data_IF_523905180783
#
_entry.id   IF_523905180783
#
_cell.length_a   1.000
_cell.length_b   1.000
_cell.length_c   1.000
_cell.angle_alpha   90.00
_cell.angle_beta   90.00
_cell.angle_gamma   90.00
#
_symmetry.space_group_name_H-M   'P 1'
#
loop_
_entity.id
_entity.type
_entity.pdbx_description
1 polymer ?
#
# COMPACT_ATOMS: atom_id res chain seq x y z
N UNK A 1 -13.22 46.95 -5.05
CA UNK A 1 -13.62 45.95 -4.93
C UNK A 1 -12.32 45.10 -4.99
N UNK A 2 -12.12 44.31 -3.80
CA UNK A 2 -11.43 43.58 -3.06
C UNK A 2 -11.11 41.76 -3.33
N UNK A 3 -10.25 41.84 -4.05
CA UNK A 3 -10.19 40.37 -5.04
C UNK A 3 -9.20 39.53 -3.69
N UNK A 4 -9.72 39.03 -2.69
CA UNK A 4 -9.13 37.81 -1.79
C UNK A 4 -9.43 36.42 -2.04
N UNK A 5 -8.74 35.36 -1.25
CA UNK A 5 -7.20 34.67 -1.99
C UNK A 5 -7.69 33.67 -2.63
N UNK A 6 -7.72 33.45 -3.89
CA UNK A 6 -8.28 32.48 -4.70
C UNK A 6 -6.77 30.72 -4.85
N UNK A 7 -5.92 31.77 -4.34
CA UNK A 7 -4.54 30.66 -4.26
C UNK A 7 -4.70 29.50 -3.06
N UNK A 8 -5.43 29.95 -2.20
CA UNK A 8 -5.18 29.03 -0.90
C UNK A 8 -6.82 27.70 -1.30
N UNK A 9 -7.73 28.11 -2.21
CA UNK A 9 -8.61 26.81 -2.52
C UNK A 9 -8.20 25.91 -3.36
N UNK A 10 -7.53 26.66 -4.50
CA UNK A 10 -7.03 25.92 -5.21
C UNK A 10 -6.00 24.54 -4.93
N UNK A 11 -4.94 25.22 -3.72
CA UNK A 11 -4.16 24.19 -2.70
C UNK A 11 -4.29 22.91 -2.11
N UNK A 12 -5.54 23.59 -1.30
CA UNK A 12 -6.11 22.80 -0.73
C UNK A 12 -7.10 21.21 -1.70
N UNK A 13 -7.79 22.36 -2.75
CA UNK A 13 -7.97 20.67 -3.73
C UNK A 13 -7.03 20.13 -4.57
N UNK A 14 -5.75 20.50 -4.79
CA UNK A 14 -4.61 19.84 -5.24
C UNK A 14 -4.03 19.13 -4.38
N UNK A 15 -4.01 19.50 -2.90
CA UNK A 15 -3.70 18.55 -1.49
C UNK A 15 -4.78 17.15 -1.95
N UNK A 16 -6.28 17.37 -1.03
CA UNK A 16 -7.00 16.21 -1.44
C UNK A 16 -7.62 15.05 -2.46
N UNK A 17 -7.02 16.02 -3.91
CA UNK A 17 -6.62 15.25 -5.10
C UNK A 17 -5.72 14.46 -5.13
N UNK A 18 -4.06 14.51 -4.95
CA UNK A 18 -3.16 13.84 -4.27
C UNK A 18 -2.99 12.88 -3.28
N UNK A 19 -3.91 13.08 -2.19
CA UNK A 19 -4.13 12.14 -1.00
C UNK A 19 -5.08 11.08 -1.58
N UNK A 20 -5.87 11.15 -2.94
CA UNK A 20 -6.88 10.77 -3.25
C UNK A 20 -6.26 9.82 -4.30
N UNK A 21 -5.25 10.49 -5.20
CA UNK A 21 -4.71 9.65 -6.27
C UNK A 21 -3.88 8.35 -5.15
N UNK A 22 -3.07 9.07 -4.12
CA UNK A 22 -2.22 8.12 -3.51
C UNK A 22 -2.31 7.07 -3.16
N UNK A 23 -4.37 7.26 -2.28
CA UNK A 23 -4.91 6.10 -1.70
C UNK A 23 -5.75 5.03 -2.99
N UNK A 24 -5.71 5.60 -4.20
CA UNK A 24 -6.32 4.72 -4.97
C UNK A 24 -5.17 4.57 -5.79
N UNK A 25 -3.90 4.24 -5.70
CA UNK A 25 -2.69 3.52 -6.02
C UNK A 25 -3.36 1.93 -5.88
N UNK A 26 -3.29 1.42 -6.53
CA UNK A 26 -3.51 -0.04 -6.73
C UNK A 26 -2.03 -0.46 -6.94
N UNK A 27 -2.10 -0.88 -5.75
CA UNK A 27 -0.71 -1.97 -5.83
C UNK A 27 -1.25 -3.46 -6.32
N UNK A 28 -0.32 -4.19 -7.29
CA UNK A 28 -0.84 -5.71 -7.25
C UNK A 28 -0.28 -6.47 -6.27
N UNK A 29 -0.57 -7.67 -6.35
CA UNK A 29 -0.92 -8.63 -5.11
C UNK A 29 1.29 -8.89 -4.99
N UNK A 30 1.66 -9.01 -6.59
CA UNK A 30 2.73 -9.30 -6.56
C UNK A 30 3.99 -8.04 -6.13
N UNK A 31 3.65 -6.58 -6.67
CA UNK A 31 4.04 -5.76 -5.53
C UNK A 31 4.02 -5.27 -4.33
N UNK A 32 3.17 -5.80 -3.87
CA UNK A 32 3.03 -6.07 -1.93
C UNK A 32 3.60 -7.12 -1.13
N UNK A 33 3.84 -8.31 -2.40
CA UNK A 33 4.71 -8.97 -1.47
C UNK A 33 6.11 -8.90 -1.55
N UNK A 34 6.74 -8.70 -2.87
CA UNK A 34 8.28 -7.71 -3.04
C UNK A 34 8.36 -7.30 -2.23
N UNK A 35 7.52 -5.54 -1.46
CA UNK A 35 7.72 -4.59 -0.72
C UNK A 35 7.65 -5.17 0.94
N UNK A 36 6.47 -6.30 1.12
CA UNK A 36 6.51 -7.02 2.22
C UNK A 36 7.70 -7.88 2.75
N UNK A 37 7.95 -8.67 1.93
CA UNK A 37 9.51 -9.81 1.99
C UNK A 37 10.56 -8.95 2.28
N UNK A 38 11.06 -7.63 1.25
CA UNK A 38 11.93 -6.98 1.57
C UNK A 38 12.37 -6.48 2.54
N UNK A 39 11.06 -5.97 3.65
CA UNK A 39 10.85 -5.72 4.54
C UNK A 39 11.53 -6.90 5.69
N UNK A 40 11.06 -7.75 5.61
CA UNK A 40 11.69 -8.68 6.24
C UNK A 40 12.85 -9.03 6.15
N UNK A 41 13.44 -9.53 5.32
CA UNK A 41 15.01 -9.51 5.34
C UNK A 41 15.63 -8.73 5.78
N UNK A 42 15.31 -7.10 6.11
CA UNK A 42 16.03 -6.44 7.02
C UNK A 42 16.95 -5.41 6.58
N UNK A 43 17.39 -5.71 5.11
CA UNK A 43 18.26 -4.64 4.26
C UNK A 43 18.08 -3.55 4.51
N UNK A 44 16.83 -2.70 4.77
CA UNK A 44 16.56 -1.34 5.07
C UNK A 44 15.69 -1.01 6.34
N UNK A 45 15.48 0.00 6.78
CA UNK A 45 14.61 0.56 7.91
C UNK A 45 12.68 0.85 6.67
N UNK A 46 11.92 0.09 7.38
CA UNK A 46 10.71 0.63 7.09
C UNK A 46 10.28 1.42 6.68
N UNK A 47 10.24 2.74 7.37
CA UNK A 47 10.36 3.77 6.77
C UNK A 47 11.30 4.26 6.08
N UNK A 48 12.44 4.35 5.47
CA UNK A 48 13.22 4.30 4.37
C UNK A 48 12.49 4.01 3.36
N UNK A 49 12.39 2.75 3.43
CA UNK A 49 11.57 2.45 1.96
C UNK A 49 10.18 2.60 1.40
N UNK A 50 9.37 3.06 2.69
CA UNK A 50 7.97 2.99 2.48
C UNK A 50 7.86 4.78 1.96
N UNK A 51 9.41 5.95 2.31
CA UNK A 51 9.63 7.33 1.80
C UNK A 51 9.71 6.75 0.20
N UNK A 52 10.55 5.93 -0.15
CA UNK A 52 11.08 6.01 -1.67
C UNK A 52 10.35 5.02 -2.46
N UNK A 53 9.42 4.20 -1.69
CA UNK A 53 8.57 4.27 -2.94
C UNK A 53 7.01 4.90 -2.27
N UNK A 54 6.91 5.64 -1.86
CA UNK A 54 5.84 6.80 -1.91
C UNK A 54 4.40 5.94 -1.40
N UNK A 55 5.37 5.02 -0.32
CA UNK A 55 4.07 4.43 0.52
C UNK A 55 4.07 5.03 1.96
N UNK A 56 2.88 5.02 2.62
CA UNK A 56 2.04 5.16 3.64
C UNK A 56 2.61 4.01 4.78
N UNK A 57 3.26 4.22 6.12
CA UNK A 57 3.76 3.47 6.93
C UNK A 57 2.65 2.69 7.52
N UNK A 58 1.36 3.47 7.46
CA UNK A 58 0.13 2.40 8.19
C UNK A 58 -0.25 1.73 7.29
N UNK A 59 -0.52 1.71 5.50
CA UNK A 59 -0.60 0.62 4.46
C UNK A 59 0.57 -0.63 4.64
N UNK A 60 1.87 -0.19 4.45
CA UNK A 60 2.55 -1.25 4.52
C UNK A 60 2.55 -2.48 6.00
N UNK A 61 2.10 -1.80 7.14
CA UNK A 61 1.85 -2.65 8.27
C UNK A 61 0.56 -3.39 7.76
N UNK A 62 -0.80 -2.70 7.43
CA UNK A 62 -1.47 -3.20 7.06
C UNK A 62 -1.86 -4.65 6.17
N UNK A 63 -0.83 -4.41 5.15
CA UNK A 63 0.29 -5.58 4.14
C UNK A 63 0.59 -6.41 4.98
N UNK A 64 1.75 -5.93 5.84
CA UNK A 64 2.43 -7.03 6.16
C UNK A 64 1.81 -7.64 7.65
N UNK A 65 1.04 -7.28 8.10
CA UNK A 65 -0.02 -8.20 9.08
C UNK A 65 -1.33 -9.03 8.24
N UNK A 66 -1.77 -8.71 7.28
CA UNK A 66 -2.50 -9.76 6.64
C UNK A 66 -1.61 -11.00 5.76
N UNK A 67 -0.22 -10.48 5.12
CA UNK A 67 0.70 -11.51 4.84
C UNK A 67 0.90 -12.38 5.87
N UNK A 68 1.55 -12.15 6.93
CA UNK A 68 1.94 -12.67 8.03
C UNK A 68 0.57 -13.66 8.58
N UNK A 69 -0.32 -13.20 8.70
CA UNK A 69 -1.55 -13.65 9.03
C UNK A 69 -2.12 -15.10 8.30
N UNK A 70 -2.03 -14.70 6.68
CA UNK A 70 -2.58 -15.78 5.83
C UNK A 70 -1.02 -17.02 6.00
N UNK A 71 -0.21 -16.68 6.06
CA UNK A 71 1.00 -17.22 6.06
C UNK A 71 1.09 -18.20 7.30
N UNK A 72 0.67 -17.56 8.76
CA UNK A 72 0.40 -18.31 9.71
C UNK A 72 -1.01 -19.21 9.34
N UNK A 73 -1.85 -18.58 8.90
CA UNK A 73 -3.17 -19.93 8.71
C UNK A 73 -2.66 -20.91 7.83
N UNK A 74 -1.75 -20.88 6.81
CA UNK A 74 -1.29 -21.86 6.22
C UNK A 74 -0.64 -23.16 6.55
N UNK A 75 0.22 -22.62 7.64
CA UNK A 75 1.66 -22.66 7.91
C UNK A 75 0.65 -23.92 9.20
N UNK A 76 -0.35 -23.52 9.82
CA UNK A 76 -1.20 -23.78 11.40
C UNK A 76 -2.69 -25.15 10.64
N UNK A 77 -2.37 -25.24 9.08
CA UNK A 77 -2.76 -26.28 8.60
C UNK A 77 -4.57 -25.88 8.27
N UNK A 78 -4.54 -24.74 8.16
CA UNK A 78 -6.50 -23.98 8.36
C UNK A 78 -6.51 -23.51 6.58
N UNK A 79 -6.82 -24.51 5.85
CA UNK A 79 -6.59 -24.18 4.62
C UNK A 79 -8.23 -23.74 3.78
N UNK A 80 -8.43 -22.60 3.70
CA UNK A 80 -9.37 -22.32 2.48
C UNK A 80 -8.46 -21.76 1.49
N UNK A 81 -8.41 -23.21 0.05
CA UNK A 81 -8.09 -23.09 -0.76
C UNK A 81 -8.48 -21.79 -1.96
N UNK A 82 -7.86 -20.64 -1.97
CA UNK A 82 -8.14 -20.06 -3.33
C UNK A 82 -7.08 -19.55 -4.08
N UNK A 83 -7.21 -20.88 -5.35
CA UNK A 83 -6.08 -20.79 -6.17
C UNK A 83 -7.51 -20.47 -7.06
N UNK A 84 -7.51 -19.26 -7.30
CA UNK A 84 -8.83 -18.87 -8.78
C UNK A 84 -7.40 -17.94 -9.19
N UNK A 85 -6.71 -18.29 -10.65
CA UNK A 85 -6.54 -18.05 -11.75
C UNK A 85 -7.42 -18.36 -12.58
N UNK A 86 -8.10 -17.63 -13.26
CA UNK A 86 -8.74 -18.07 -14.43
C UNK A 86 -7.49 -17.97 -15.42
N UNK A 87 -6.35 -19.67 -15.62
CA UNK A 87 -5.80 -19.61 -16.86
C UNK A 87 -6.67 -20.10 -17.92
N UNK A 88 -6.59 -18.72 -19.06
CA UNK A 88 -7.25 -18.48 -20.08
C UNK A 88 -6.03 -19.16 -21.05
N UNK A 89 -6.41 -19.71 -21.71
CA UNK A 89 -5.87 -20.89 -23.00
C UNK A 89 -7.06 -20.76 -23.59
#
# INVERSE_FOLDING_TARGET
MAKKPQTSKDAAEKVVKNIRRKTQQTYSAEEKIRIVTACLRGEESISVRCRRKGIAESLYYSWSKEFLEAGKRRLSGDTARQATSPGTV
#
